data_IF_389443412720
#
_entry.id   IF_389443412720
#
_cell.length_a   1.000
_cell.length_b   1.000
_cell.length_c   1.000
_cell.angle_alpha   90.00
_cell.angle_beta   90.00
_cell.angle_gamma   90.00
#
_symmetry.space_group_name_H-M   'P 1'
#
loop_
_entity.id
_entity.type
_entity.pdbx_description
1 polymer ?
#
# COMPACT_ATOMS: atom_id res chain seq x y z
N UNK A 1 11.59 -27.66 8.44
CA UNK A 1 10.38 -27.30 8.26
C UNK A 1 10.06 -27.02 7.22
N UNK A 2 9.83 -27.44 6.20
CA UNK A 2 9.50 -27.42 4.50
C UNK A 2 8.23 -26.02 4.27
N UNK A 3 8.34 -25.28 3.51
CA UNK A 3 7.73 -24.63 3.20
C UNK A 3 6.36 -25.16 2.85
N UNK A 4 4.78 -24.82 3.17
CA UNK A 4 3.47 -25.48 2.27
C UNK A 4 3.47 -24.77 1.04
N UNK A 5 3.17 -26.04 0.26
CA UNK A 5 2.70 -25.86 -1.19
C UNK A 5 1.83 -24.73 -1.02
N UNK A 6 0.57 -24.44 -0.17
CA UNK A 6 -0.16 -23.70 -0.87
C UNK A 6 0.27 -22.05 0.00
N UNK A 7 1.45 -21.81 0.29
CA UNK A 7 1.60 -20.70 0.74
C UNK A 7 1.49 -19.34 -0.09
N UNK A 8 1.94 -19.54 -1.10
CA UNK A 8 1.82 -18.47 -2.34
C UNK A 8 0.33 -17.72 -2.57
N UNK A 9 -0.13 -19.18 -2.80
CA UNK A 9 -2.35 -18.56 -2.68
C UNK A 9 -2.93 -18.11 -1.42
N UNK A 10 -2.01 -18.34 -0.09
CA UNK A 10 -2.81 -17.97 1.17
C UNK A 10 -1.66 -16.48 1.18
N UNK A 11 -0.55 -16.14 0.48
CA UNK A 11 -0.25 -14.81 1.12
C UNK A 11 -0.65 -14.27 -0.10
N UNK A 12 -0.79 -14.32 -1.30
CA UNK A 12 -2.05 -13.72 -2.35
C UNK A 12 -3.25 -13.17 -2.25
N UNK A 13 -4.13 -14.26 -1.53
CA UNK A 13 -5.11 -14.02 -0.38
C UNK A 13 -5.51 -13.15 0.96
N UNK A 14 -4.18 -12.86 1.70
CA UNK A 14 -3.60 -12.10 2.30
C UNK A 14 -3.49 -10.53 1.77
N UNK A 15 -2.67 -10.50 0.71
CA UNK A 15 -2.41 -9.12 0.53
C UNK A 15 -3.63 -8.64 -0.02
N UNK A 16 -4.42 -9.09 -0.97
CA UNK A 16 -5.63 -8.91 -1.37
C UNK A 16 -6.65 -8.19 -0.45
N UNK A 17 -6.59 -8.48 0.85
CA UNK A 17 -7.81 -7.79 2.11
C UNK A 17 -6.17 -6.93 2.77
N UNK A 18 -4.86 -6.98 2.86
CA UNK A 18 -4.46 -5.91 3.99
C UNK A 18 -3.35 -5.08 3.08
N UNK A 19 -2.84 -5.27 1.39
CA UNK A 19 -1.84 -4.74 0.51
C UNK A 19 -0.63 -5.58 1.25
N UNK A 20 -0.09 -5.18 -0.35
CA UNK A 20 1.51 -6.45 -0.37
C UNK A 20 2.44 -5.99 1.13
N UNK A 21 2.69 -4.95 1.70
CA UNK A 21 3.19 -4.22 2.40
C UNK A 21 3.13 -5.44 3.43
N UNK A 22 2.07 -5.20 3.88
CA UNK A 22 1.16 -5.46 5.23
C UNK A 22 0.88 -6.71 5.23
N UNK A 23 0.57 -7.41 4.64
CA UNK A 23 1.12 -8.90 4.38
C UNK A 23 2.53 -9.68 3.97
N UNK A 24 3.71 -9.28 3.86
CA UNK A 24 4.95 -9.11 3.80
C UNK A 24 5.54 -9.26 5.13
N UNK A 25 4.84 -8.56 5.86
CA UNK A 25 5.49 -8.35 7.03
C UNK A 25 4.54 -9.27 8.03
N UNK A 26 3.50 -9.43 7.58
CA UNK A 26 2.94 -10.28 8.51
C UNK A 26 3.48 -11.76 8.03
N UNK A 27 3.68 -12.20 6.88
CA UNK A 27 4.13 -13.42 6.72
C UNK A 27 5.82 -13.79 6.86
N UNK A 28 6.76 -12.67 7.09
CA UNK A 28 7.79 -12.93 7.49
C UNK A 28 7.83 -12.65 8.91
N UNK A 29 7.21 -12.12 9.68
CA UNK A 29 7.27 -12.33 11.29
C UNK A 29 6.46 -13.40 11.74
N UNK A 30 5.62 -14.43 10.97
CA UNK A 30 5.00 -15.35 11.73
C UNK A 30 6.27 -16.81 11.36
N UNK A 31 6.48 -16.40 9.68
CA UNK A 31 7.46 -17.36 9.41
C UNK A 31 8.89 -17.76 10.27
N UNK A 32 9.59 -16.14 10.68
CA UNK A 32 10.69 -16.20 11.67
C UNK A 32 10.08 -16.58 13.10
N UNK A 33 9.42 -16.34 13.97
CA UNK A 33 8.45 -17.14 14.46
C UNK A 33 8.78 -18.49 14.63
N UNK A 34 8.03 -19.49 13.22
CA UNK A 34 8.06 -21.09 13.34
C UNK A 34 8.74 -21.79 13.32
N UNK A 35 10.37 -20.79 12.53
CA UNK A 35 11.26 -21.28 11.30
C UNK A 35 12.51 -20.57 11.50
N UNK A 36 12.65 -19.50 12.09
CA UNK A 36 13.81 -18.62 12.32
C UNK A 36 14.01 -17.83 10.47
N UNK A 37 15.17 -17.73 10.89
CA UNK A 37 16.06 -17.31 9.23
C UNK A 37 16.09 -18.09 7.92
N UNK A 38 16.14 -19.60 8.41
CA UNK A 38 16.49 -20.51 7.03
C UNK A 38 14.66 -20.75 6.47
N UNK A 39 13.99 -20.70 7.50
CA UNK A 39 12.52 -20.09 6.40
C UNK A 39 11.92 -19.34 6.21
N UNK A 40 12.10 -18.21 6.39
CA UNK A 40 12.05 -16.80 5.65
C UNK A 40 12.78 -16.87 4.40
N UNK A 41 14.42 -17.31 4.37
CA UNK A 41 14.83 -17.06 3.30
C UNK A 41 14.62 -18.36 2.04
N UNK A 42 13.96 -19.85 2.92
CA UNK A 42 13.13 -20.77 1.72
C UNK A 42 12.10 -19.73 0.97
N UNK A 43 11.58 -19.13 2.07
CA UNK A 43 10.24 -18.38 1.43
C UNK A 43 10.19 -17.31 0.31
N UNK A 44 11.65 -16.45 0.65
CA UNK A 44 11.92 -15.36 -0.14
C UNK A 44 12.50 -15.70 -1.72
N UNK A 45 13.04 -17.02 -1.55
CA UNK A 45 14.23 -17.90 -2.69
C UNK A 45 12.42 -18.51 -3.33
N UNK A 46 11.61 -19.11 -3.21
CA UNK A 46 10.32 -19.62 -3.73
C UNK A 46 9.84 -18.39 -4.04
N UNK A 47 9.01 -17.73 -3.34
CA UNK A 47 7.92 -16.63 -3.89
C UNK A 47 8.49 -15.11 -4.09
N UNK A 48 9.72 -14.73 -3.71
CA UNK A 48 9.90 -13.65 -4.10
C UNK A 48 10.00 -12.72 -5.42
N UNK A 49 10.36 -13.88 -6.83
CA UNK A 49 9.86 -13.07 -7.78
C UNK A 49 8.78 -13.30 -7.98
N UNK A 50 7.77 -13.84 -7.68
CA UNK A 50 6.30 -13.30 -7.71
C UNK A 50 5.74 -12.35 -6.92
N UNK A 51 6.31 -12.58 -5.98
CA UNK A 51 5.62 -10.97 -5.02
C UNK A 51 7.06 -10.46 -4.68
N UNK A 52 7.52 -9.10 -4.50
CA UNK A 52 8.56 -8.57 -4.84
C UNK A 52 8.74 -7.82 -3.43
N UNK A 53 7.39 -7.20 -3.18
CA UNK A 53 7.41 -6.86 -1.75
C UNK A 53 7.96 -7.85 -0.55
N UNK A 54 7.72 -9.22 -0.56
CA UNK A 54 7.83 -10.38 0.16
C UNK A 54 9.23 -10.25 0.31
N UNK A 55 9.94 -10.63 -1.19
CA UNK A 55 11.41 -10.26 -1.50
C UNK A 55 12.08 -9.36 -0.69
N UNK A 56 11.34 -8.21 -0.65
CA UNK A 56 12.24 -6.96 0.16
C UNK A 56 12.00 -6.60 1.55
N UNK A 57 11.03 -7.35 2.27
CA UNK A 57 10.70 -7.38 3.46
C UNK A 57 11.69 -8.66 4.29
N UNK A 58 11.77 -9.84 3.85
CA UNK A 58 12.64 -10.92 4.10
C UNK A 58 13.78 -10.59 3.47
N UNK A 59 14.42 -9.68 2.75
CA UNK A 59 15.80 -9.15 2.95
C UNK A 59 15.99 -8.22 3.92
N UNK A 60 15.49 -7.42 4.20
CA UNK A 60 15.74 -6.31 5.27
C UNK A 60 15.16 -7.08 6.82
N UNK A 61 14.89 -7.88 6.85
CA UNK A 61 14.75 -9.14 7.97
C UNK A 61 16.17 -9.76 8.37
N UNK A 62 16.13 -10.57 7.08
CA UNK A 62 17.55 -11.45 6.68
C UNK A 62 19.05 -10.63 7.13
N UNK A 63 18.79 -9.41 6.55
CA UNK A 63 20.04 -8.79 7.19
C UNK A 63 20.46 -8.33 8.51
N UNK A 64 19.13 -8.55 9.47
CA UNK A 64 18.98 -8.01 10.81
C UNK A 64 18.42 -6.33 10.62
N UNK A 65 17.99 -5.66 9.83
CA UNK A 65 17.18 -5.01 10.07
C UNK A 65 16.01 -4.56 10.71
N UNK A 66 15.97 -3.61 11.47
CA UNK A 66 14.60 -3.81 12.25
C UNK A 66 13.34 -3.21 11.10
N UNK A 67 12.87 -3.84 11.74
CA UNK A 67 11.26 -3.32 11.16
C UNK A 67 10.61 -1.79 11.41
N UNK A 68 10.91 -0.70 10.46
CA UNK A 68 11.01 0.64 10.16
C UNK A 68 9.32 0.25 11.06
N UNK A 69 9.01 1.40 11.76
CA UNK A 69 7.53 2.15 12.10
C UNK A 69 6.69 2.40 11.30
N UNK A 70 5.81 2.14 11.14
CA UNK A 70 5.11 3.51 10.12
C UNK A 70 4.84 4.73 10.93
N UNK A 71 5.39 5.53 10.11
CA UNK A 71 5.16 7.29 10.55
C UNK A 71 4.29 8.31 9.78
N UNK A 72 2.95 8.31 10.02
CA UNK A 72 2.18 8.98 9.01
C UNK A 72 2.32 10.80 9.70
N UNK A 73 3.27 11.02 9.82
CA UNK A 73 3.11 12.27 9.99
C UNK A 73 3.64 13.02 8.77
N UNK A 74 4.44 12.75 7.85
CA UNK A 74 4.87 13.59 6.66
C UNK A 74 3.27 13.34 5.56
N UNK A 75 2.47 12.56 5.97
CA UNK A 75 1.65 12.61 5.36
C UNK A 75 0.07 13.25 5.63
N UNK A 76 0.29 13.25 7.20
CA UNK A 76 -0.38 14.38 7.98
C UNK A 76 -0.01 15.87 8.14
N UNK A 77 0.91 16.02 7.90
CA UNK A 77 1.49 17.36 7.54
C UNK A 77 1.27 17.94 6.08
N UNK A 78 1.25 16.88 4.90
CA UNK A 78 0.80 17.19 3.47
C UNK A 78 -1.01 17.36 3.30
N UNK A 79 -1.13 16.60 4.32
CA UNK A 79 -2.88 16.92 4.82
C UNK A 79 -3.45 18.43 5.44
N UNK A 80 -2.74 19.36 5.89
CA UNK A 80 -2.63 20.38 6.31
C UNK A 80 -3.98 21.32 5.76
N UNK A 81 -4.97 21.51 6.02
CA UNK A 81 -6.08 22.15 5.45
C UNK A 81 -6.91 21.28 4.29
N UNK A 82 -6.34 20.31 4.33
CA UNK A 82 -7.64 19.34 3.32
C UNK A 82 -9.01 19.05 4.42
N UNK A 83 -10.10 19.05 3.72
CA UNK A 83 -11.55 18.72 3.96
C UNK A 83 -11.87 17.05 4.05
N UNK A 84 -11.22 17.22 2.35
CA UNK A 84 -11.75 15.14 1.54
C UNK A 84 -10.17 14.85 0.98
N UNK A 85 -9.91 13.49 1.56
CA UNK A 85 -9.17 12.56 1.25
C UNK A 85 -9.40 11.54 0.54
N UNK A 86 -8.98 11.20 -0.90
CA UNK A 86 -8.99 9.79 -1.64
C UNK A 86 -7.81 9.47 -1.22
N UNK A 87 -8.11 8.25 -0.70
CA UNK A 87 -7.10 6.93 -1.05
C UNK A 87 -7.50 5.84 -1.83
N UNK A 88 -5.99 5.41 -2.89
CA UNK A 88 -5.91 5.01 -3.95
C UNK A 88 -4.84 3.60 -3.70
N UNK A 89 -5.57 2.70 -3.56
CA UNK A 89 -4.77 1.31 -3.36
C UNK A 89 -5.17 0.67 -1.57
N UNK A 90 -4.72 -0.13 -1.58
CA UNK A 90 -4.74 -0.91 0.05
C UNK A 90 -2.99 -1.28 0.38
N UNK A 91 -2.76 -0.42 1.99
CA UNK A 91 -2.15 -1.36 2.66
C UNK A 91 -2.42 -0.57 4.67
N UNK A 92 -3.01 -1.84 5.13
CA UNK A 92 -3.83 -1.72 6.27
C UNK A 92 -2.99 -1.56 7.50
N UNK A 93 -2.30 -1.52 7.29
CA UNK A 93 -1.39 -1.05 8.58
C UNK A 93 -0.84 0.34 8.16
N UNK A 94 -0.75 0.88 7.55
CA UNK A 94 -0.40 2.32 6.79
C UNK A 94 -2.20 2.92 7.20
N UNK A 95 -3.22 2.46 6.76
CA UNK A 95 -4.52 3.15 6.75
C UNK A 95 -4.95 3.19 8.52
N UNK A 96 -4.35 2.07 9.44
CA UNK A 96 -4.49 1.53 10.75
C UNK A 96 -3.76 2.77 11.23
N UNK A 97 -2.71 3.27 10.48
CA UNK A 97 -1.83 4.55 11.46
C UNK A 97 -2.38 6.01 11.01
N UNK A 98 -3.19 6.03 9.65
CA UNK A 98 -3.38 7.48 9.31
C UNK A 98 -4.65 6.99 9.80
N UNK A 99 -6.00 6.55 9.65
CA UNK A 99 -7.03 7.16 9.79
C UNK A 99 -7.59 7.33 11.34
N UNK A 100 -7.20 6.91 12.22
CA UNK A 100 -7.60 7.68 13.95
C UNK A 100 -7.17 8.98 13.90
N UNK A 101 -6.56 9.73 12.82
CA UNK A 101 -5.53 10.85 13.01
C UNK A 101 -6.26 12.02 11.94
N UNK A 102 -7.06 11.42 11.46
CA UNK A 102 -8.00 12.40 10.32
C UNK A 102 -9.44 12.81 10.60
N UNK A 103 -8.99 13.51 11.99
CA UNK A 103 -11.03 13.83 12.91
C UNK A 103 -11.04 14.86 11.87
N UNK A 104 -12.34 15.27 11.30
CA UNK A 104 -12.94 16.17 10.31
C UNK A 104 -12.66 16.66 9.28
N UNK A 105 -11.59 15.18 8.42
CA UNK A 105 -11.46 15.05 7.08
C UNK A 105 -12.57 13.74 6.37
N UNK A 106 -13.07 14.48 5.49
CA UNK A 106 -14.45 12.91 4.98
C UNK A 106 -13.02 12.18 4.24
N UNK A 107 -13.29 10.67 4.50
CA UNK A 107 -12.05 9.81 3.68
C UNK A 107 -12.68 8.81 2.85
N UNK A 108 -12.33 8.87 1.24
CA UNK A 108 -12.85 7.97 0.97
C UNK A 108 -11.84 6.51 0.08
N UNK A 109 -12.40 5.84 0.29
CA UNK A 109 -11.29 4.68 -0.71
C UNK A 109 -11.48 4.08 -1.57
N UNK A 110 -10.54 4.33 -3.15
CA UNK A 110 -10.92 3.68 -3.89
C UNK A 110 -11.00 2.38 -4.09
N UNK A 111 -12.86 1.90 -4.29
CA UNK A 111 -12.61 0.64 -4.48
C UNK A 111 -12.84 -0.64 -5.96
N UNK A 112 -11.98 0.71 -6.59
CA UNK A 112 -11.15 -0.48 -8.06
C UNK A 112 -10.31 -1.09 -7.90
N UNK A 113 -10.53 -2.35 -8.14
CA UNK A 113 -9.04 -3.13 -7.80
C UNK A 113 -8.21 -3.53 -8.97
N UNK A 114 -7.32 -2.64 -9.13
CA UNK A 114 -6.15 -2.52 -10.01
C UNK A 114 -5.19 -3.76 -10.20
N UNK A 115 -5.62 -4.84 -9.47
CA UNK A 115 -4.73 -6.04 -9.78
C UNK A 115 -5.10 -7.41 -8.39
N UNK A 116 -5.34 -6.61 -7.45
CA UNK A 116 -5.92 -7.78 -6.67
C UNK A 116 -7.44 -7.39 -6.41
N UNK A 117 -8.22 -8.72 -5.74
CA UNK A 117 -9.58 -8.32 -5.99
C UNK A 117 -9.84 -8.70 -4.56
N UNK A 118 -10.08 -8.02 -3.81
CA UNK A 118 -10.74 -7.85 -2.59
C UNK A 118 -11.99 -7.36 -2.05
N UNK A 119 -12.37 -8.29 -0.82
CA UNK A 119 -13.61 -7.90 -0.57
C UNK A 119 -13.61 -6.81 0.38
N UNK A 120 -13.61 -5.53 -0.31
CA UNK A 120 -13.83 -4.30 0.25
C UNK A 120 -14.98 -3.88 1.40
N UNK A 121 -15.86 -4.67 1.28
CA UNK A 121 -17.02 -4.48 2.14
C UNK A 121 -16.42 -4.98 3.42
N UNK A 122 -15.62 -6.33 3.44
CA UNK A 122 -14.50 -7.05 4.69
C UNK A 122 -13.79 -5.69 4.77
N UNK A 123 -12.56 -5.12 4.24
CA UNK A 123 -12.09 -4.18 4.42
C UNK A 123 -12.31 -2.91 4.95
N UNK A 124 -13.35 -2.32 4.88
CA UNK A 124 -14.40 -0.95 4.72
C UNK A 124 -14.91 -1.66 6.59
N UNK A 125 -15.21 -2.50 6.42
CA UNK A 125 -15.81 -3.31 8.08
C UNK A 125 -14.75 -3.28 8.90
N UNK A 126 -13.46 -3.02 9.03
CA UNK A 126 -12.43 -2.56 10.16
C UNK A 126 -12.40 -1.30 10.56
N UNK A 127 -12.64 0.03 10.01
CA UNK A 127 -12.63 1.19 9.78
C UNK A 127 -14.06 1.76 10.77
N UNK A 128 -15.17 1.24 10.96
CA UNK A 128 -16.18 1.44 11.60
C UNK A 128 -16.84 2.57 10.99
N UNK A 129 -16.52 2.89 9.81
CA UNK A 129 -17.59 3.61 9.14
C UNK A 129 -16.57 5.60 8.57
N UNK A 130 -14.69 5.36 9.52
CA UNK A 130 -14.27 6.71 9.60
C UNK A 130 -13.68 6.35 7.50
N UNK A 131 -14.15 5.73 6.92
CA UNK A 131 -13.55 5.49 5.92
C UNK A 131 -15.14 4.88 5.13
N UNK A 132 -15.18 5.90 3.48
CA UNK A 132 -16.42 5.24 2.64
C UNK A 132 -15.68 4.74 1.41
N UNK A 133 -16.55 3.60 1.36
CA UNK A 133 -16.00 3.09 -0.62
C UNK A 133 -16.51 4.19 -1.66
N UNK A 134 -15.59 4.56 -2.01
CA UNK A 134 -15.86 5.58 -3.45
C UNK A 134 -15.89 4.72 -4.91
N UNK A 135 -16.51 4.53 -5.70
CA UNK A 135 -16.44 3.83 -7.27
C UNK A 135 -15.33 5.25 -8.02
N UNK A 136 -14.68 4.97 -9.29
CA UNK A 136 -14.17 5.80 -10.29
C UNK A 136 -14.75 6.53 -11.04
N UNK A 137 -16.06 5.92 -10.77
CA UNK A 137 -17.53 7.47 -11.77
C UNK A 137 -17.43 8.60 -10.45
N UNK A 138 -17.11 8.35 -9.17
CA UNK A 138 -17.71 9.31 -8.10
C UNK A 138 -16.06 10.29 -8.24
N UNK A 139 -15.63 9.90 -8.57
CA UNK A 139 -13.75 10.82 -7.98
C UNK A 139 -13.43 11.95 -8.41
N UNK A 140 -15.05 12.29 -9.35
CA UNK A 140 -14.87 13.54 -9.55
C UNK A 140 -15.71 14.54 -8.38
N UNK A 141 -16.80 13.96 -7.92
CA UNK A 141 -17.27 14.28 -6.38
C UNK A 141 -16.51 14.66 -5.20
N UNK A 142 -15.42 14.44 -5.00
CA UNK A 142 -14.41 14.43 -4.31
C UNK A 142 -13.17 15.65 -4.67
N UNK A 143 -13.12 15.97 -5.77
CA UNK A 143 -12.16 16.41 -6.12
C UNK A 143 -12.76 18.10 -6.08
N UNK A 144 -11.67 18.68 -5.30
CA UNK A 144 -11.89 20.33 -5.32
C UNK A 144 -10.54 21.08 -4.71
N UNK A 145 -10.37 22.13 -4.26
CA UNK A 145 -9.33 23.04 -3.77
C UNK A 145 -8.88 22.84 -1.89
N UNK A 146 -9.67 21.96 -1.54
CA UNK A 146 -9.65 21.47 -0.28
C UNK A 146 -9.37 19.69 -0.04
N UNK A 147 -9.36 19.04 -1.28
CA UNK A 147 -9.42 17.80 -1.50
C UNK A 147 -7.68 17.41 -1.78
N UNK A 148 -7.40 15.97 -1.44
CA UNK A 148 -6.34 15.53 -1.91
C UNK A 148 -6.58 13.98 -2.45
N UNK A 149 -5.47 13.42 -3.17
CA UNK A 149 -5.34 12.40 -3.13
C UNK A 149 -4.21 11.64 -2.57
N UNK A 150 -4.16 10.03 -1.77
CA UNK A 150 -3.30 9.59 -1.34
C UNK A 150 -2.75 7.81 -1.99
N UNK A 151 -1.93 7.92 -2.23
CA UNK A 151 -1.33 6.58 -2.82
C UNK A 151 -0.05 5.75 -2.02
N UNK A 152 0.45 4.73 -1.86
CA UNK A 152 1.30 3.75 -2.00
C UNK A 152 2.15 3.68 -2.90
N UNK A 153 3.44 4.35 -2.40
CA UNK A 153 5.04 4.31 -3.52
C UNK A 153 5.36 3.31 -2.54
N UNK A 154 5.15 1.70 -3.44
CA UNK A 154 6.14 0.71 -2.92
C UNK A 154 8.26 1.05 -3.34
N UNK A 155 8.59 1.80 -3.11
CA UNK A 155 9.58 2.44 -3.24
C UNK A 155 9.78 3.15 -4.45
N UNK A 156 11.11 4.22 -4.62
CA UNK A 156 11.39 4.94 -5.50
C UNK A 156 13.10 5.21 -5.78
N UNK A 157 13.36 5.12 -6.97
CA UNK A 157 14.61 5.79 -7.74
C UNK A 157 15.29 6.74 -7.85
N UNK A 158 14.45 7.59 -7.48
CA UNK A 158 14.21 8.98 -7.57
C UNK A 158 13.42 9.87 -9.19
N UNK A 159 13.57 8.83 -10.30
CA UNK A 159 13.76 8.74 -11.23
C UNK A 159 11.92 8.32 -11.34
N UNK A 160 11.53 7.39 -10.89
CA UNK A 160 10.54 6.15 -11.05
C UNK A 160 10.08 5.86 -9.73
N UNK A 161 8.70 5.74 -9.51
CA UNK A 161 8.03 5.39 -8.26
C UNK A 161 7.23 4.39 -8.31
N UNK A 162 6.90 3.23 -7.79
CA UNK A 162 5.98 2.10 -8.13
C UNK A 162 4.54 2.01 -7.49
N UNK A 163 3.73 1.80 -7.68
CA UNK A 163 2.25 2.46 -7.32
C UNK A 163 1.45 1.29 -7.59
N UNK A 164 0.58 1.33 -6.95
CA UNK A 164 -0.78 0.26 -7.41
C UNK A 164 -1.34 0.69 -9.24
N UNK A 165 -1.67 0.02 -9.32
CA UNK A 165 -2.05 0.33 -10.94
C UNK A 165 -3.50 0.96 -11.23
N UNK A 166 -4.37 0.82 -9.82
CA UNK A 166 -5.46 1.83 -9.69
C UNK A 166 -5.03 3.01 -9.45
N UNK A 167 -3.75 3.51 -9.01
CA UNK A 167 -3.25 4.88 -9.74
C UNK A 167 -3.49 5.61 -10.78
N UNK A 168 -2.54 4.51 -11.71
CA UNK A 168 -2.82 5.39 -13.25
C UNK A 168 -4.22 5.40 -13.79
N UNK A 169 -5.51 4.78 -13.17
CA UNK A 169 -6.68 5.28 -13.85
C UNK A 169 -7.15 6.64 -13.10
N UNK A 170 -6.40 6.93 -11.77
CA UNK A 170 -6.81 7.99 -11.39
C UNK A 170 -5.92 9.20 -11.75
N UNK A 171 -4.62 9.19 -11.57
CA UNK A 171 -3.67 10.18 -11.71
C UNK A 171 -3.35 10.72 -12.94
N UNK A 172 -4.81 11.39 -14.00
CA UNK A 172 -4.16 11.56 -15.27
C UNK A 172 -3.92 13.40 -15.30
N UNK A 173 -3.68 13.48 -16.36
CA UNK A 173 -3.18 15.27 -16.05
C UNK A 173 -4.17 16.40 -15.73
N UNK A 174 -5.58 15.65 -16.10
CA UNK A 174 -6.96 16.51 -15.73
C UNK A 174 -6.92 16.60 -14.00
N UNK A 175 -6.84 15.27 -13.59
CA UNK A 175 -6.75 15.38 -12.25
C UNK A 175 -5.71 16.19 -10.99
N UNK A 176 -4.67 16.38 -11.85
CA UNK A 176 -3.69 17.42 -11.69
C UNK A 176 -4.11 18.79 -10.85
N UNK A 177 -5.04 19.39 -11.89
CA UNK A 177 -5.75 20.41 -11.55
C UNK A 177 -7.20 20.89 -10.59
N UNK A 178 -7.33 19.56 -10.73
CA UNK A 178 -8.76 19.43 -9.33
C UNK A 178 -8.45 19.12 -8.18
N UNK A 179 -7.55 18.07 -7.99
CA UNK A 179 -6.76 18.15 -6.55
C UNK A 179 -6.32 19.00 -6.20
N UNK A 180 -6.33 19.74 -4.72
CA UNK A 180 -5.18 20.65 -4.11
C UNK A 180 -3.59 20.00 -4.15
N UNK A 181 -3.47 18.38 -4.01
CA UNK A 181 -2.68 17.64 -3.65
C UNK A 181 -2.71 16.79 -3.77
N UNK A 182 -1.37 15.43 -4.44
CA UNK A 182 -1.15 13.98 -4.76
C UNK A 182 0.00 14.05 -3.85
N UNK A 183 -0.49 12.92 -2.97
CA UNK A 183 0.24 12.59 -1.93
C UNK A 183 0.96 11.07 -2.39
N UNK A 184 2.13 10.90 -2.58
CA UNK A 184 2.56 9.59 -2.22
C UNK A 184 3.61 9.25 -1.33
N UNK A 185 2.69 8.45 -0.42
CA UNK A 185 3.05 7.85 0.61
C UNK A 185 4.36 6.31 0.35
N UNK A 186 5.72 6.79 0.39
CA UNK A 186 6.71 5.81 0.83
C UNK A 186 6.55 4.71 1.75
N UNK A 187 5.81 3.72 1.42
CA UNK A 187 6.11 2.82 2.66
C UNK A 187 7.43 1.48 2.82
N UNK A 188 7.91 1.65 1.88
CA UNK A 188 9.19 0.54 2.09
C UNK A 188 10.51 1.32 2.22
N UNK A 189 10.72 2.81 2.16
CA UNK A 189 11.40 3.67 2.19
C UNK A 189 13.22 3.46 1.53
N UNK A 190 13.00 2.44 0.15
CA UNK A 190 14.09 2.40 -0.58
C UNK A 190 13.40 1.39 -1.69
N UNK A 191 14.15 1.36 -2.68
CA UNK A 191 13.70 1.05 -3.94
C UNK A 191 13.88 -0.72 -3.95
N UNK A 192 12.57 -1.28 -4.07
CA UNK A 192 13.35 -2.74 -4.40
C UNK A 192 14.31 -3.12 -5.27
N UNK A 193 14.98 -4.41 -5.22
CA UNK A 193 16.12 -4.96 -6.17
C UNK A 193 15.36 -5.59 -7.00
N UNK A 194 14.06 -6.22 -6.93
CA UNK A 194 13.44 -7.06 -7.58
C UNK A 194 12.16 -6.20 -8.65
N UNK A 195 12.18 -6.38 -9.78
CA UNK A 195 10.64 -5.90 -10.45
C UNK A 195 9.55 -6.32 -10.30
N UNK A 196 8.75 -4.84 -9.60
CA UNK A 196 7.46 -5.47 -8.95
C UNK A 196 6.28 -5.92 -10.70
N UNK A 197 6.36 -7.21 -10.79
CA UNK A 197 5.14 -7.41 -12.00
C UNK A 197 4.09 -7.33 -11.69
N UNK A 198 3.39 -6.91 -10.25
CA UNK A 198 1.98 -6.05 -10.08
C UNK A 198 1.85 -4.50 -9.83
N UNK A 199 2.87 -3.89 -9.57
CA UNK A 199 3.28 -2.48 -10.26
C UNK A 199 2.94 -1.75 -11.19
N UNK A 200 3.04 -0.45 -11.41
CA UNK A 200 3.14 0.11 -12.39
C UNK A 200 3.85 1.29 -11.96
N UNK A 201 5.26 1.74 -12.49
CA UNK A 201 6.08 2.78 -12.81
C UNK A 201 4.94 3.86 -13.28
N UNK A 202 5.39 5.13 -11.95
CA UNK A 202 4.83 7.01 -12.43
C UNK A 202 6.17 7.26 -12.32
N UNK A 203 5.96 8.25 -12.50
CA UNK A 203 7.47 9.81 -12.45
C UNK A 203 7.17 10.12 -11.14
N UNK A 204 7.81 10.61 -10.22
CA UNK A 204 8.07 10.73 -8.84
C UNK A 204 7.28 12.21 -8.97
N UNK A 205 7.56 13.14 -10.16
CA UNK A 205 6.44 14.65 -9.91
C UNK A 205 5.36 14.46 -10.79
N UNK A 206 4.48 12.78 -10.71
CA UNK A 206 3.02 12.64 -10.83
C UNK A 206 2.59 12.67 -9.41
#
# INVERSE_FOLDING_TARGET
MALPPALGQAFRMVASELGMRSAARLFVRELMEAGGAPLVREARDALGREFPVLDFVAEQRLSGGDEAPIDPEGVLDALRGVTRLLVVGLEADCLDALAPRLSGVEVGLVTDAGGLDPDFRRVLANYDGLMEPVGLSELQRWAGRRSALLTFVYGTDGHAAHVSPSWLRVSGPDVRTQFRSLIGWDILGQPMTVYPRWMVETSAGD
#
